data_IF_967929879943
#
_entry.id   IF_967929879943
#
_cell.length_a   1.000
_cell.length_b   1.000
_cell.length_c   1.000
_cell.angle_alpha   90.00
_cell.angle_beta   90.00
_cell.angle_gamma   90.00
#
_symmetry.space_group_name_H-M   'P 1'
#
loop_
_entity.id
_entity.type
_entity.pdbx_description
1 polymer ?
#
# COMPACT_ATOMS: atom_id res chain seq x y z
N UNK A 1 69.93 31.85 -9.39
CA UNK A 1 71.21 31.50 -9.72
C UNK A 1 71.11 30.46 -9.87
N UNK A 2 71.13 30.87 -11.77
CA UNK A 2 72.19 29.75 -12.15
C UNK A 2 71.89 28.54 -13.01
N UNK A 3 72.00 28.07 -14.42
CA UNK A 3 72.19 28.70 -15.76
C UNK A 3 71.80 27.71 -16.55
N UNK A 4 71.06 27.85 -17.49
CA UNK A 4 71.60 26.92 -18.83
C UNK A 4 73.12 27.02 -19.59
N UNK A 5 73.64 25.78 -20.23
CA UNK A 5 73.00 25.95 -21.73
C UNK A 5 73.01 24.14 -22.65
N UNK A 6 73.07 24.68 -23.41
CA UNK A 6 73.09 24.95 -25.04
C UNK A 6 73.96 23.74 -25.45
N UNK A 7 73.77 22.96 -26.53
CA UNK A 7 73.91 22.91 -28.23
C UNK A 7 74.28 21.63 -28.90
N UNK A 8 73.58 21.66 -30.14
CA UNK A 8 73.95 22.01 -31.38
C UNK A 8 74.16 20.81 -32.08
N UNK A 9 72.54 20.49 -33.36
CA UNK A 9 73.51 20.66 -34.69
C UNK A 9 74.03 19.52 -35.27
N UNK A 10 73.58 19.36 -36.33
CA UNK A 10 73.63 18.60 -37.73
C UNK A 10 72.86 17.60 -38.19
N UNK A 11 72.13 17.95 -39.57
CA UNK A 11 72.21 18.34 -40.40
C UNK A 11 72.97 17.32 -42.07
N UNK A 12 72.16 16.90 -43.07
CA UNK A 12 72.58 16.52 -44.34
C UNK A 12 72.43 14.74 -44.06
N UNK A 13 71.75 14.32 -45.25
CA UNK A 13 71.64 14.58 -46.76
C UNK A 13 71.28 13.66 -47.63
N UNK A 14 69.85 13.74 -48.20
CA UNK A 14 69.30 13.17 -49.47
C UNK A 14 69.96 11.88 -50.14
N UNK A 15 68.89 10.91 -50.45
CA UNK A 15 69.56 10.47 -51.83
C UNK A 15 67.99 9.30 -52.28
N UNK A 16 67.63 10.07 -52.98
CA UNK A 16 66.65 9.48 -54.01
C UNK A 16 67.06 7.74 -54.59
N UNK A 17 66.06 6.77 -54.38
CA UNK A 17 66.15 5.84 -55.56
C UNK A 17 64.52 5.55 -55.67
N UNK A 18 63.84 5.39 -56.96
CA UNK A 18 63.28 5.17 -57.57
C UNK A 18 62.82 3.84 -57.88
N UNK A 19 62.06 2.97 -57.43
CA UNK A 19 61.65 1.33 -58.27
C UNK A 19 60.29 1.34 -57.92
N UNK A 20 59.92 1.44 -59.26
CA UNK A 20 58.31 0.17 -59.18
C UNK A 20 58.04 -0.71 -59.11
N UNK A 21 57.45 -1.32 -58.15
CA UNK A 21 56.89 -2.40 -57.86
C UNK A 21 55.35 -2.05 -57.56
N UNK A 22 54.85 -2.93 -58.75
CA UNK A 22 53.08 -3.27 -59.00
C UNK A 22 52.89 -4.47 -57.88
N UNK A 23 52.38 -4.14 -56.85
CA UNK A 23 51.99 -5.24 -55.77
C UNK A 23 50.71 -5.01 -55.06
N UNK A 24 49.19 -5.71 -56.27
CA UNK A 24 47.89 -5.59 -55.41
C UNK A 24 47.78 -6.46 -54.18
N UNK A 25 48.02 -5.17 -53.17
CA UNK A 25 47.71 -6.57 -51.70
C UNK A 25 46.48 -5.55 -51.94
N UNK A 26 45.32 -6.25 -51.41
CA UNK A 26 44.08 -5.70 -51.29
C UNK A 26 43.75 -6.37 -49.56
N UNK A 27 44.11 -5.02 -49.02
CA UNK A 27 43.85 -4.83 -47.65
C UNK A 27 42.02 -5.00 -47.28
N UNK A 28 42.12 -6.43 -47.33
CA UNK A 28 40.62 -7.10 -46.59
C UNK A 28 40.11 -6.43 -45.04
N UNK A 29 40.04 -5.08 -45.23
CA UNK A 29 39.17 -4.69 -44.18
C UNK A 29 37.94 -5.13 -43.75
N UNK A 30 38.42 -6.15 -43.30
CA UNK A 30 37.01 -7.01 -42.14
C UNK A 30 36.03 -6.16 -41.68
N UNK A 31 35.32 -5.24 -42.42
CA UNK A 31 33.88 -4.92 -42.12
C UNK A 31 33.97 -5.31 -41.06
N UNK A 32 34.07 -4.85 -39.63
CA UNK A 32 33.27 -5.22 -38.24
C UNK A 32 31.82 -5.87 -38.83
N UNK A 33 30.93 -6.05 -38.46
CA UNK A 33 29.55 -6.82 -38.62
C UNK A 33 29.05 -5.71 -37.27
N UNK A 34 28.50 -4.37 -38.66
CA UNK A 34 27.77 -3.52 -37.48
C UNK A 34 26.84 -3.82 -36.88
N UNK A 35 26.40 -3.06 -35.25
CA UNK A 35 25.83 -4.30 -34.57
C UNK A 35 24.05 -4.46 -34.87
N UNK A 36 23.97 -4.73 -35.53
CA UNK A 36 22.75 -4.50 -36.25
C UNK A 36 21.49 -5.29 -35.11
N UNK A 37 20.36 -4.09 -35.10
CA UNK A 37 19.45 -4.04 -33.76
C UNK A 37 18.68 -4.74 -34.74
N UNK A 38 17.69 -5.90 -34.70
CA UNK A 38 16.61 -6.22 -35.77
C UNK A 38 15.07 -5.94 -34.43
N UNK A 39 14.23 -5.22 -34.99
CA UNK A 39 13.19 -5.36 -34.47
C UNK A 39 11.91 -5.99 -35.33
N UNK A 40 11.52 -6.67 -34.59
CA UNK A 40 10.35 -7.22 -35.34
C UNK A 40 8.91 -6.72 -35.43
N UNK A 41 8.69 -6.79 -36.56
CA UNK A 41 6.69 -5.92 -36.57
C UNK A 41 5.96 -6.01 -35.71
N UNK A 42 6.05 -4.52 -35.15
CA UNK A 42 4.82 -4.48 -33.66
C UNK A 42 5.93 -4.69 -32.97
N UNK A 43 7.58 -4.50 -32.93
CA UNK A 43 8.04 -4.09 -31.90
C UNK A 43 8.09 -5.30 -30.70
N UNK A 44 7.28 -7.16 -31.14
CA UNK A 44 7.19 -7.36 -29.88
C UNK A 44 8.64 -8.55 -29.35
N UNK A 45 9.86 -7.81 -30.53
CA UNK A 45 11.07 -8.96 -30.58
C UNK A 45 11.84 -8.22 -30.94
N UNK A 46 13.00 -8.09 -30.15
CA UNK A 46 14.19 -7.25 -30.25
C UNK A 46 15.25 -7.83 -30.28
N UNK A 47 16.15 -8.38 -30.99
CA UNK A 47 17.51 -9.29 -31.37
C UNK A 47 18.35 -8.08 -31.50
N UNK A 48 19.62 -7.58 -30.40
CA UNK A 48 20.67 -7.15 -30.75
C UNK A 48 21.87 -7.60 -31.25
N UNK A 49 23.08 -6.99 -31.61
CA UNK A 49 24.31 -7.13 -31.62
C UNK A 49 24.87 -7.57 -30.75
N UNK A 50 25.99 -8.59 -30.81
CA UNK A 50 26.51 -9.28 -29.64
C UNK A 50 26.97 -8.28 -28.40
N UNK A 51 27.83 -7.47 -29.11
CA UNK A 51 28.51 -6.16 -27.91
C UNK A 51 27.64 -5.45 -27.53
N UNK A 52 25.94 -5.26 -27.38
CA UNK A 52 24.94 -4.49 -26.76
C UNK A 52 24.23 -5.56 -25.95
N UNK A 53 24.30 -6.88 -25.72
CA UNK A 53 23.71 -7.61 -25.14
C UNK A 53 24.11 -7.30 -22.80
N UNK A 54 25.48 -7.32 -22.80
CA UNK A 54 25.93 -6.70 -21.66
C UNK A 54 24.97 -5.81 -21.09
N UNK A 55 24.62 -4.85 -21.67
CA UNK A 55 23.82 -3.90 -21.39
C UNK A 55 23.03 -3.44 -20.08
N UNK A 56 22.32 -4.44 -20.64
CA UNK A 56 21.00 -5.47 -19.73
C UNK A 56 21.00 -5.91 -19.00
N UNK A 57 20.80 -5.48 -17.66
CA UNK A 57 20.88 -6.03 -16.67
C UNK A 57 19.26 -6.82 -16.64
N UNK A 58 19.55 -8.62 -15.96
CA UNK A 58 18.61 -9.55 -16.34
C UNK A 58 18.24 -10.14 -14.91
N UNK A 59 17.14 -10.25 -14.21
CA UNK A 59 16.63 -10.67 -13.03
C UNK A 59 15.87 -11.97 -13.08
N UNK A 60 15.82 -12.95 -12.34
CA UNK A 60 15.22 -14.41 -13.00
C UNK A 60 13.80 -13.83 -12.30
N UNK A 61 12.67 -14.01 -12.95
CA UNK A 61 11.39 -14.61 -12.05
C UNK A 61 11.10 -15.34 -11.05
N UNK A 62 11.41 -15.23 -9.69
CA UNK A 62 10.90 -16.37 -8.80
C UNK A 62 10.24 -16.16 -7.66
N UNK A 63 9.64 -17.55 -7.33
CA UNK A 63 8.70 -17.62 -6.60
C UNK A 63 9.81 -17.63 -5.02
N UNK A 64 8.63 -16.60 -4.08
CA UNK A 64 9.62 -16.09 -3.10
C UNK A 64 8.40 -16.25 -2.08
N UNK A 65 8.61 -15.63 -0.58
CA UNK A 65 7.81 -15.55 0.76
C UNK A 65 7.41 -13.61 -0.34
N UNK A 66 6.00 -12.78 -0.12
CA UNK A 66 6.44 -11.77 -0.37
C UNK A 66 5.44 -11.33 0.70
N UNK A 67 6.13 -9.92 1.35
CA UNK A 67 5.33 -9.45 2.54
C UNK A 67 5.18 -7.93 1.57
N UNK A 68 3.57 -7.71 2.02
CA UNK A 68 3.69 -6.62 1.44
C UNK A 68 3.02 -5.81 2.57
N UNK A 69 3.89 -4.46 3.16
CA UNK A 69 3.57 -3.63 4.12
C UNK A 69 2.63 -2.60 3.14
N UNK A 70 1.34 -2.86 4.21
CA UNK A 70 0.24 -1.83 3.46
C UNK A 70 0.83 -0.39 4.63
N UNK A 71 0.95 0.73 4.08
CA UNK A 71 1.43 2.11 4.40
C UNK A 71 0.03 2.94 4.17
N UNK A 72 -0.08 3.77 4.79
CA UNK A 72 -1.21 4.57 4.96
C UNK A 72 -1.22 5.20 6.19
N UNK A 73 -1.74 6.54 5.12
CA UNK A 73 -2.16 7.96 6.86
C UNK A 73 -3.13 7.41 7.81
N UNK A 74 -2.84 7.72 8.63
CA UNK A 74 -3.70 7.17 10.29
C UNK A 74 -4.05 8.24 11.15
N UNK A 75 -4.73 8.58 11.72
CA UNK A 75 -5.03 9.54 12.99
C UNK A 75 -5.53 8.85 14.38
N UNK A 76 -5.28 9.48 15.31
CA UNK A 76 -5.82 9.19 16.78
C UNK A 76 -7.06 9.83 16.75
N UNK A 77 -8.57 8.98 16.52
CA UNK A 77 -9.81 9.50 16.81
C UNK A 77 -10.71 9.43 17.70
N UNK A 78 -10.05 8.29 18.85
CA UNK A 78 -10.89 8.65 20.26
C UNK A 78 -10.03 7.82 21.15
N UNK A 79 -9.96 8.55 22.19
CA UNK A 79 -9.36 8.33 23.62
C UNK A 79 -10.12 7.68 25.14
N UNK A 80 -10.39 6.12 25.23
CA UNK A 80 -11.07 6.05 26.13
C UNK A 80 -9.81 6.22 27.87
N UNK A 81 -10.18 7.16 28.62
CA UNK A 81 -9.70 7.94 29.76
C UNK A 81 -10.50 7.24 30.94
N UNK A 82 -9.50 7.02 31.97
CA UNK A 82 -10.24 6.88 33.20
C UNK A 82 -10.74 7.84 33.88
N UNK A 83 -12.38 7.85 34.42
CA UNK A 83 -12.80 9.17 35.28
C UNK A 83 -13.04 8.52 36.61
N UNK A 84 -12.30 9.26 37.86
CA UNK A 84 -11.93 8.15 38.90
C UNK A 84 -13.44 8.78 40.09
N UNK A 85 -14.43 9.72 39.25
CA UNK A 85 -15.41 10.72 39.61
C UNK A 85 -16.79 9.42 38.92
N UNK A 86 -16.34 8.96 37.76
CA UNK A 86 -17.35 8.55 37.11
C UNK A 86 -17.55 6.84 37.41
N UNK A 87 -18.36 6.27 37.27
CA UNK A 87 -18.96 4.44 37.39
C UNK A 87 -18.32 4.13 35.84
N UNK A 88 -18.02 4.59 34.41
CA UNK A 88 -17.47 4.33 33.39
C UNK A 88 -16.27 5.06 32.95
N UNK A 89 -15.32 4.70 32.02
CA UNK A 89 -14.23 5.37 31.48
C UNK A 89 -14.94 6.54 30.57
N UNK A 90 -14.41 7.85 30.54
CA UNK A 90 -14.74 8.68 29.49
C UNK A 90 -14.14 8.64 28.00
N UNK A 91 -15.16 8.58 27.10
CA UNK A 91 -14.63 8.81 25.25
C UNK A 91 -14.10 9.73 25.38
N UNK A 92 -13.10 10.09 24.80
CA UNK A 92 -12.30 11.69 24.01
C UNK A 92 -12.50 11.21 22.59
N UNK A 93 -13.52 12.21 21.79
CA UNK A 93 -13.08 12.22 20.25
C UNK A 93 -12.54 13.09 19.40
N UNK A 94 -11.51 13.14 18.80
CA UNK A 94 -10.90 14.15 17.74
C UNK A 94 -12.19 15.04 17.26
N UNK A 95 -12.96 15.42 17.33
CA UNK A 95 -13.94 16.08 16.43
C UNK A 95 -15.16 16.32 17.63
N UNK A 96 -15.76 17.47 17.62
CA UNK A 96 -17.31 17.68 18.53
C UNK A 96 -18.12 16.67 17.64
N UNK A 97 -18.17 16.93 16.52
CA UNK A 97 -19.47 16.16 16.02
C UNK A 97 -19.64 14.39 16.46
N UNK A 98 -18.12 14.05 16.36
CA UNK A 98 -18.44 12.77 17.14
C UNK A 98 -18.52 12.74 18.09
N UNK A 99 -18.34 13.10 18.79
CA UNK A 99 -18.59 13.27 20.69
C UNK A 99 -20.21 13.86 21.03
N UNK A 100 -21.02 14.53 20.09
CA UNK A 100 -22.20 14.60 19.96
C UNK A 100 -23.03 13.58 19.52
N UNK A 101 -22.80 12.67 18.68
CA UNK A 101 -23.36 11.40 18.44
C UNK A 101 -22.96 10.37 19.23
N UNK A 102 -21.90 10.37 19.71
CA UNK A 102 -21.72 9.52 20.80
C UNK A 102 -22.59 9.83 21.90
N UNK A 103 -22.91 11.24 22.42
CA UNK A 103 -23.25 11.57 23.64
C UNK A 103 -24.92 10.67 23.02
N UNK A 104 -25.30 10.94 21.88
CA UNK A 104 -26.79 10.76 21.22
C UNK A 104 -26.92 9.15 21.52
N UNK A 105 -25.96 8.33 21.39
CA UNK A 105 -26.19 6.74 21.14
C UNK A 105 -25.98 6.66 22.55
N UNK A 106 -25.36 7.15 23.87
CA UNK A 106 -25.50 6.78 25.24
C UNK A 106 -26.55 6.80 25.83
N UNK A 107 -27.09 8.37 25.10
CA UNK A 107 -28.80 8.58 25.86
C UNK A 107 -29.81 7.34 25.26
N UNK A 108 -29.65 7.31 23.59
CA UNK A 108 -30.32 6.15 23.14
C UNK A 108 -30.24 4.72 23.46
N UNK A 109 -29.25 4.17 24.08
CA UNK A 109 -28.94 3.34 24.81
C UNK A 109 -29.28 2.99 26.04
N UNK A 110 -29.33 4.20 26.90
CA UNK A 110 -30.02 4.55 28.21
C UNK A 110 -31.77 3.83 27.99
N UNK A 111 -32.05 4.64 27.00
CA UNK A 111 -33.47 4.85 26.93
C UNK A 111 -34.16 3.50 26.42
N UNK A 112 -33.47 2.68 25.47
CA UNK A 112 -33.56 1.40 25.22
C UNK A 112 -33.87 0.46 26.40
N UNK A 113 -32.69 0.57 27.34
CA UNK A 113 -32.82 -0.57 28.18
C UNK A 113 -33.32 0.07 29.31
N UNK A 114 -34.11 1.07 29.75
CA UNK A 114 -35.40 1.48 30.50
C UNK A 114 -36.67 0.94 29.84
N UNK A 115 -36.66 1.05 28.51
CA UNK A 115 -38.23 0.61 28.05
C UNK A 115 -38.01 -0.67 28.02
N UNK A 116 -36.66 -1.42 27.74
CA UNK A 116 -36.42 -2.84 27.92
C UNK A 116 -37.05 -4.01 29.42
N UNK A 117 -36.59 -2.49 30.73
CA UNK A 117 -36.73 -3.37 32.12
C UNK A 117 -38.08 -2.97 32.20
N UNK A 118 -39.11 -2.19 31.34
CA UNK A 118 -40.80 -1.54 31.74
C UNK A 118 -40.90 -2.45 30.95
N UNK A 119 -41.06 -2.64 29.88
CA UNK A 119 -42.32 -3.65 29.18
C UNK A 119 -42.08 -4.65 29.82
N UNK A 120 -40.45 -5.40 30.60
CA UNK A 120 -40.62 -6.99 30.70
C UNK A 120 -41.30 -6.58 32.50
N UNK A 121 -41.54 -5.48 33.05
CA UNK A 121 -42.29 -5.52 34.44
C UNK A 121 -43.39 -5.41 34.42
N UNK A 122 -44.32 -4.98 33.20
CA UNK A 122 -45.25 -4.79 32.69
C UNK A 122 -46.21 -6.25 32.36
N UNK A 123 -45.43 -6.74 31.42
CA UNK A 123 -45.52 -8.13 31.00
C UNK A 123 -45.44 -9.36 32.09
N UNK A 124 -44.64 -8.70 32.96
CA UNK A 124 -44.73 -9.88 34.34
C UNK A 124 -45.98 -9.56 35.36
N UNK A 125 -46.93 -8.23 35.57
CA UNK A 125 -47.86 -7.95 36.32
C UNK A 125 -49.06 -8.07 35.28
N UNK A 126 -49.12 -7.92 33.70
CA UNK A 126 -50.19 -8.48 33.18
C UNK A 126 -50.33 -10.03 33.21
N UNK A 127 -49.38 -10.72 33.26
CA UNK A 127 -49.48 -12.26 33.65
C UNK A 127 -50.51 -12.46 34.93
N UNK A 128 -50.61 -11.07 35.60
CA UNK A 128 -51.24 -11.80 37.14
C UNK A 128 -52.49 -11.12 36.93
N UNK A 129 -53.01 -10.14 35.85
CA UNK A 129 -54.05 -9.56 36.02
C UNK A 129 -53.76 -8.03 36.45
N UNK A 130 -53.02 -7.71 37.09
CA UNK A 130 -52.51 -6.56 37.88
C UNK A 130 -52.56 -4.82 36.73
N UNK A 131 -52.51 -5.25 35.84
CA UNK A 131 -52.00 -4.04 34.77
C UNK A 131 -53.38 -3.94 33.82
N UNK A 132 -53.39 -3.05 32.90
CA UNK A 132 -54.10 -3.06 31.64
C UNK A 132 -53.21 -3.24 30.43
N UNK A 133 -54.35 -3.83 29.87
CA UNK A 133 -53.57 -4.45 28.27
C UNK A 133 -52.81 -3.44 27.43
N UNK A 134 -53.40 -1.82 27.67
CA UNK A 134 -53.13 -0.60 27.24
C UNK A 134 -51.83 -0.22 27.81
N UNK A 135 -51.43 -0.66 28.76
CA UNK A 135 -49.76 -0.15 29.48
C UNK A 135 -48.98 -0.91 28.89
N UNK A 136 -49.21 -2.43 28.68
CA UNK A 136 -48.16 -3.40 27.86
C UNK A 136 -47.86 -2.57 26.40
N UNK A 137 -49.00 -2.93 25.44
CA UNK A 137 -49.06 -1.91 24.23
C UNK A 137 -47.98 -1.13 23.97
N UNK A 138 -48.29 0.30 25.41
CA UNK A 138 -47.33 1.44 25.28
C UNK A 138 -46.51 1.27 25.88
N UNK A 139 -45.77 0.50 26.36
CA UNK A 139 -44.48 -0.24 26.96
C UNK A 139 -44.13 -0.74 25.79
N UNK A 140 -44.56 -2.11 24.96
CA UNK A 140 -43.96 -2.65 23.55
C UNK A 140 -43.68 -1.30 22.69
N UNK A 141 -44.61 -0.49 22.17
CA UNK A 141 -44.26 1.03 21.56
C UNK A 141 -43.44 1.79 22.08
N UNK A 142 -43.05 2.44 23.00
CA UNK A 142 -41.70 3.19 23.61
C UNK A 142 -40.57 2.00 23.58
N UNK A 143 -40.50 0.61 23.70
CA UNK A 143 -39.54 0.18 23.33
C UNK A 143 -38.82 -0.15 21.45
N UNK A 144 -39.71 0.04 20.82
CA UNK A 144 -39.39 -0.27 19.39
C UNK A 144 -39.07 0.73 19.03
N UNK A 145 -39.45 2.17 19.76
CA UNK A 145 -39.50 3.72 19.18
C UNK A 145 -37.88 3.71 19.70
N UNK A 146 -37.63 3.49 21.02
CA UNK A 146 -36.38 3.53 21.76
C UNK A 146 -35.24 2.52 21.33
N UNK A 147 -35.63 1.35 20.59
CA UNK A 147 -34.66 0.48 19.83
C UNK A 147 -34.25 0.99 17.89
N UNK A 148 -35.04 1.57 17.63
CA UNK A 148 -34.95 2.26 16.01
C UNK A 148 -33.82 3.58 16.27
N UNK A 149 -34.34 4.41 17.69
CA UNK A 149 -33.70 5.63 17.84
C UNK A 149 -31.86 5.26 17.90
N UNK A 150 -31.52 4.01 18.68
CA UNK A 150 -30.46 3.44 19.07
C UNK A 150 -30.05 2.82 18.06
N UNK A 151 -30.84 1.78 17.07
CA UNK A 151 -30.14 1.20 15.68
C UNK A 151 -29.66 2.68 14.70
N UNK A 152 -30.41 3.74 14.53
CA UNK A 152 -29.95 4.64 13.82
C UNK A 152 -28.73 5.09 14.36
N UNK A 153 -27.98 5.57 15.64
CA UNK A 153 -27.28 6.16 16.26
C UNK A 153 -26.04 5.47 15.94
N UNK A 154 -26.27 4.19 16.58
CA UNK A 154 -25.20 2.87 15.89
C UNK A 154 -24.57 2.90 14.19
N UNK A 155 -25.76 2.73 13.46
CA UNK A 155 -25.53 2.96 12.31
C UNK A 155 -24.75 3.95 11.68
N UNK A 156 -25.02 5.19 12.31
CA UNK A 156 -23.89 6.51 11.58
C UNK A 156 -22.64 6.18 12.46
N UNK A 157 -22.55 5.82 13.83
CA UNK A 157 -21.28 5.35 14.23
C UNK A 157 -20.47 4.27 13.09
N UNK A 158 -20.91 3.33 12.93
CA UNK A 158 -20.40 1.96 11.95
C UNK A 158 -19.85 2.86 10.69
N UNK A 159 -21.00 4.15 9.93
CA UNK A 159 -20.24 4.69 9.31
C UNK A 159 -19.33 5.07 8.59
N UNK A 160 -18.93 5.80 10.12
CA UNK A 160 -17.64 7.06 10.10
C UNK A 160 -16.56 5.77 10.87
N UNK A 161 -16.86 4.46 10.75
CA UNK A 161 -15.89 3.79 11.04
C UNK A 161 -15.40 3.37 12.65
N UNK A 162 -16.80 3.94 13.27
CA UNK A 162 -16.91 3.39 14.91
C UNK A 162 -17.74 1.91 15.29
N UNK A 163 -17.13 1.18 16.03
CA UNK A 163 -18.13 0.40 16.59
C UNK A 163 -18.26 0.08 17.97
N UNK A 164 -19.56 0.74 18.29
CA UNK A 164 -20.00 1.46 20.02
C UNK A 164 -19.93 0.53 20.76
N UNK A 165 -20.54 -0.98 20.63
CA UNK A 165 -20.21 -1.78 21.76
C UNK A 165 -18.49 -2.21 22.22
N UNK A 166 -17.83 -1.96 20.84
CA UNK A 166 -16.25 -1.99 20.91
C UNK A 166 -15.77 -1.04 21.33
N UNK A 167 -16.29 -0.07 21.41
CA UNK A 167 -15.22 0.98 22.45
C UNK A 167 -15.96 1.14 24.15
N UNK A 168 -17.06 0.68 23.92
CA UNK A 168 -17.31 0.83 25.53
C UNK A 168 -16.79 -0.88 26.16
N UNK A 169 -16.07 -1.42 25.54
CA UNK A 169 -15.15 -2.91 26.14
C UNK A 169 -14.15 -2.64 26.33
N UNK A 170 -13.70 -0.91 25.48
CA UNK A 170 -12.10 -0.76 25.40
C UNK A 170 -11.71 -0.74 26.76
N UNK A 171 -10.87 -0.98 27.85
CA UNK A 171 -10.20 -0.61 28.59
C UNK A 171 -9.55 1.14 28.96
N UNK A 172 -10.14 1.58 30.08
CA UNK A 172 -9.52 3.00 30.03
C UNK A 172 -7.51 2.70 29.89
N UNK A 173 -7.12 4.22 29.13
CA UNK A 173 -6.03 3.94 28.25
C UNK A 173 -5.85 3.33 26.91
N UNK A 174 -6.92 2.88 26.17
CA UNK A 174 -7.35 2.29 24.77
C UNK A 174 -7.31 3.74 24.26
N UNK A 175 -6.65 3.78 23.08
CA UNK A 175 -7.01 4.60 21.77
C UNK A 175 -7.84 3.80 20.58
N UNK A 176 -7.95 4.44 20.13
CA UNK A 176 -8.59 4.28 18.59
C UNK A 176 -8.16 5.30 17.42
N UNK A 177 -6.90 4.80 16.56
CA UNK A 177 -7.01 5.55 15.19
C UNK A 177 -7.65 4.93 14.06
N UNK A 178 -8.09 5.80 13.25
CA UNK A 178 -8.65 5.13 12.04
C UNK A 178 -7.26 5.54 11.05
N UNK A 179 -7.14 4.61 10.51
CA UNK A 179 -6.42 4.51 9.35
C UNK A 179 -6.84 4.66 7.45
N UNK A 180 -6.60 5.39 6.83
CA UNK A 180 -7.35 6.33 5.58
C UNK A 180 -6.82 5.08 4.54
N UNK A 181 -7.24 3.34 4.56
CA UNK A 181 -6.67 2.55 3.52
C UNK A 181 -7.43 2.43 1.89
N UNK A 182 -6.71 2.84 0.89
CA UNK A 182 -7.02 2.83 -0.33
C UNK A 182 -7.97 1.55 -0.85
N UNK A 183 -9.27 1.89 -1.15
CA UNK A 183 -10.07 1.01 -2.00
C UNK A 183 -9.18 -0.51 -2.90
N UNK A 184 -8.29 -0.18 -3.58
CA UNK A 184 -7.58 -0.96 -4.61
C UNK A 184 -6.36 -1.89 -3.38
N UNK A 185 -6.16 -1.39 -2.27
CA UNK A 185 -5.95 -2.46 -1.14
C UNK A 185 -6.51 -2.95 -0.23
N UNK A 186 -7.71 -2.45 -0.28
CA UNK A 186 -8.32 -3.19 1.01
C UNK A 186 -8.47 -4.60 1.29
N UNK A 187 -8.31 -5.42 0.21
CA UNK A 187 -8.69 -6.43 0.60
C UNK A 187 -7.20 -7.69 1.09
N UNK A 188 -6.42 -6.44 1.25
CA UNK A 188 -5.03 -6.99 2.09
C UNK A 188 -4.96 -6.87 3.48
N UNK A 189 -6.22 -6.07 3.78
CA UNK A 189 -6.21 -5.95 5.28
C UNK A 189 -7.20 -6.98 6.03
N UNK A 190 -6.98 -7.39 7.10
CA UNK A 190 -7.94 -8.19 7.64
C UNK A 190 -8.15 -7.81 9.67
N UNK A 191 -9.16 -8.40 10.13
CA UNK A 191 -9.29 -8.14 11.66
C UNK A 191 -8.20 -8.98 12.17
N UNK A 192 -8.06 -8.29 13.39
CA UNK A 192 -6.29 -8.73 13.78
C UNK A 192 -5.25 -8.15 13.49
N UNK A 193 -5.33 -8.72 12.26
CA UNK A 193 -4.11 -7.40 11.92
C UNK A 193 -3.35 -7.04 12.54
N UNK A 194 -1.71 -7.18 12.90
CA UNK A 194 -0.59 -5.90 13.71
C UNK A 194 -0.57 -5.00 12.90
N UNK A 195 -0.59 -3.69 13.09
CA UNK A 195 -0.32 -2.40 12.88
C UNK A 195 0.43 -1.86 13.35
N UNK A 196 1.51 -1.01 12.65
CA UNK A 196 2.70 0.11 14.12
C UNK A 196 2.65 0.91 13.32
N UNK A 197 2.69 2.03 14.07
CA UNK A 197 2.06 3.69 13.79
C UNK A 197 3.71 4.05 14.16
N UNK A 198 3.72 4.95 13.51
CA UNK A 198 5.17 6.00 13.53
C UNK A 198 4.24 7.72 13.50
N UNK A 199 4.38 8.17 14.43
CA UNK A 199 3.97 9.35 15.22
C UNK A 199 4.93 10.42 15.15
N UNK A 200 4.95 11.23 14.41
CA UNK A 200 5.44 12.71 14.24
C UNK A 200 6.07 12.88 15.57
N UNK A 201 5.11 13.08 16.56
CA UNK A 201 5.62 13.79 17.86
C UNK A 201 6.40 12.55 18.42
N UNK A 202 6.80 11.76 18.04
CA UNK A 202 7.67 10.79 18.71
C UNK A 202 8.58 9.89 18.31
N UNK A 203 9.59 10.33 17.57
CA UNK A 203 10.12 10.11 16.08
C UNK A 203 11.02 8.66 17.01
N UNK A 204 11.17 7.44 16.35
CA UNK A 204 11.77 6.76 16.24
C UNK A 204 10.79 5.58 17.52
N UNK A 205 9.81 5.93 17.90
CA UNK A 205 9.16 4.98 18.83
C UNK A 205 8.13 4.47 18.31
N UNK A 206 7.66 3.54 17.78
CA UNK A 206 6.53 3.12 17.17
C UNK A 206 5.93 2.29 18.46
N UNK A 207 4.67 2.87 17.59
CA UNK A 207 2.96 2.03 18.90
C UNK A 207 2.57 1.32 18.02
N UNK A 208 2.26 0.22 18.59
CA UNK A 208 1.50 -0.78 18.20
C UNK A 208 0.14 -1.38 18.19
N UNK A 209 -0.67 -1.55 17.29
CA UNK A 209 -2.00 -1.81 17.40
C UNK A 209 -2.68 -2.72 16.70
N UNK A 210 -4.14 -3.09 16.83
CA UNK A 210 -4.74 -4.44 15.92
C UNK A 210 -5.77 -3.70 15.30
N UNK A 211 -5.91 -4.05 13.79
CA UNK A 211 -7.23 -4.03 13.29
C UNK A 211 -8.16 -4.51 14.09
N UNK A 212 -9.46 -3.69 14.32
CA UNK A 212 -10.64 -3.68 15.10
C UNK A 212 -11.41 -4.00 14.16
N UNK A 213 -11.71 -3.25 13.37
CA UNK A 213 -12.79 -3.07 12.13
C UNK A 213 -12.26 -2.12 11.09
N UNK A 214 -13.10 -2.82 10.10
CA UNK A 214 -13.09 -2.63 8.46
C UNK A 214 -14.59 -1.45 8.08
N UNK A 215 -14.43 -0.06 7.99
CA UNK A 215 -15.58 0.44 7.65
C UNK A 215 -16.62 -0.70 6.34
N UNK A 216 -17.85 -0.52 6.45
CA UNK A 216 -18.68 -1.09 5.54
C UNK A 216 -19.07 0.01 4.34
N UNK A 217 -18.68 1.39 4.46
CA UNK A 217 -18.46 2.42 3.24
C UNK A 217 -16.98 2.91 2.67
N UNK A 218 -17.03 2.95 1.27
CA UNK A 218 -15.81 3.49 0.73
C UNK A 218 -16.16 5.71 0.91
N UNK A 219 -15.12 5.81 1.63
CA UNK A 219 -15.02 7.69 1.75
C UNK A 219 -15.30 8.17 -0.10
N UNK A 220 -16.67 8.82 -0.48
CA UNK A 220 -16.64 9.26 -1.77
C UNK A 220 -15.43 10.27 -2.12
N UNK A 221 -15.19 11.12 -1.38
CA UNK A 221 -13.79 12.33 -1.71
C UNK A 221 -12.97 11.59 -1.56
N UNK A 222 -12.39 10.72 -0.52
CA UNK A 222 -10.83 10.56 -0.76
C UNK A 222 -10.87 8.86 -1.35
N UNK A 223 -11.57 8.06 -1.51
CA UNK A 223 -11.73 6.77 -2.17
C UNK A 223 -10.81 5.91 -1.30
N UNK A 224 -11.03 6.02 -0.31
CA UNK A 224 -10.48 5.22 1.26
C UNK A 224 -11.38 4.76 1.81
N UNK A 225 -11.07 3.49 2.70
CA UNK A 225 -11.88 2.81 3.55
C UNK A 225 -11.82 3.16 4.92
N UNK A 226 -11.91 3.41 5.80
CA UNK A 226 -11.37 3.78 7.37
C UNK A 226 -11.78 2.29 7.90
N UNK A 227 -9.84 2.08 8.46
CA UNK A 227 -10.07 1.01 8.99
C UNK A 227 -9.46 1.68 10.42
N UNK A 228 -10.39 0.78 11.07
CA UNK A 228 -10.04 1.34 12.82
C UNK A 228 -9.21 0.18 13.53
N UNK A 229 -8.19 0.85 14.23
CA UNK A 229 -6.90 -0.11 14.94
C UNK A 229 -6.97 0.28 16.34
N UNK A 230 -6.99 -0.93 17.20
CA UNK A 230 -7.17 -0.38 18.75
C UNK A 230 -5.90 -0.35 19.13
N UNK A 231 -5.64 0.86 19.97
CA UNK A 231 -3.74 0.81 20.44
C UNK A 231 -3.82 0.87 21.60
N UNK A 232 -3.12 0.44 22.76
CA UNK A 232 -2.71 0.20 23.98
C UNK A 232 -1.69 1.44 24.04
N UNK A 233 -2.02 2.44 24.97
CA UNK A 233 -1.22 4.06 24.89
C UNK A 233 -1.50 3.99 26.85
N UNK A 234 -0.85 2.78 27.26
CA UNK A 234 -1.17 3.50 28.95
C UNK A 234 -0.45 4.77 29.53
N UNK A 235 0.15 4.79 29.36
CA UNK A 235 1.33 5.92 29.26
C UNK A 235 0.34 7.84 28.92
N UNK A 236 -0.98 7.30 28.25
CA UNK A 236 -1.67 8.87 27.73
C UNK A 236 -1.06 9.43 26.99
N UNK A 237 0.58 9.32 26.27
CA UNK A 237 1.31 10.28 25.42
C UNK A 237 0.30 10.80 24.60
N UNK A 238 -0.40 9.65 23.50
CA UNK A 238 -1.35 9.63 22.70
C UNK A 238 -2.68 10.38 22.74
N UNK A 239 -3.15 11.53 21.66
CA UNK A 239 -4.17 12.31 22.38
C UNK A 239 -4.74 12.46 20.45
N UNK A 240 -6.21 12.32 21.12
CA UNK A 240 -7.32 12.49 19.96
C UNK A 240 -6.75 13.46 18.43
N UNK A 241 -6.91 13.49 17.27
CA UNK A 241 -6.25 14.50 16.50
C UNK A 241 -4.92 13.89 16.30
N UNK A 242 -4.21 13.26 17.04
CA UNK A 242 -2.71 12.89 16.25
C UNK A 242 -2.32 12.29 15.09
N UNK A 243 -1.71 12.71 14.24
CA UNK A 243 -1.46 12.15 12.82
C UNK A 243 -0.26 10.79 13.33
N UNK A 244 -0.73 10.04 12.08
CA UNK A 244 0.54 9.26 12.02
C UNK A 244 0.72 8.11 10.80
N UNK A 245 1.65 8.00 10.22
CA UNK A 245 1.90 6.77 9.32
C UNK A 245 1.65 5.26 9.99
N UNK A 246 0.78 4.68 9.67
CA UNK A 246 0.59 2.98 9.83
C UNK A 246 0.94 2.21 8.79
N UNK A 247 1.72 1.16 9.56
CA UNK A 247 2.17 -0.10 8.28
C UNK A 247 1.29 -0.77 9.38
N UNK A 248 0.48 -1.86 8.05
CA UNK A 248 -0.29 -2.84 8.33
C UNK A 248 0.65 -3.97 7.81
N UNK A 249 1.07 -4.92 8.70
CA UNK A 249 1.73 -6.02 8.38
C UNK A 249 0.41 -7.35 7.90
N UNK A 250 0.86 -7.37 6.35
CA UNK A 250 -0.15 -8.01 5.49
C UNK A 250 1.06 -9.46 5.58
N UNK A 251 -0.39 -10.43 4.75
CA UNK A 251 0.48 -11.59 5.15
C UNK A 251 1.27 -12.32 4.35
N UNK A 252 2.54 -12.97 4.70
CA UNK A 252 3.51 -13.04 3.78
C UNK A 252 2.71 -14.24 3.03
N UNK A 253 2.41 -14.78 1.17
CA UNK A 253 2.13 -15.24 0.89
C UNK A 253 3.21 -15.40 -0.71
N UNK A 254 3.51 -16.42 -1.05
CA UNK A 254 4.38 -17.23 -2.03
C UNK A 254 3.37 -16.96 -3.54
N UNK A 255 4.32 -15.73 -4.09
CA UNK A 255 4.30 -15.04 -5.03
C UNK A 255 5.26 -14.98 -6.15
N UNK A 256 5.04 -15.14 -6.87
CA UNK A 256 5.85 -15.01 -8.28
C UNK A 256 6.38 -13.56 -8.46
N UNK A 257 7.36 -13.12 -8.40
CA UNK A 257 8.02 -11.68 -8.09
C UNK A 257 8.91 -11.53 -9.07
N UNK A 258 8.96 -10.15 -9.40
CA UNK A 258 9.90 -9.76 -10.88
C UNK A 258 10.52 -8.00 -10.06
N UNK A 259 11.71 -7.37 -9.69
CA UNK A 259 11.34 -6.25 -9.53
C UNK A 259 10.83 -5.15 -10.07
N UNK A 260 10.34 -4.14 -9.21
CA UNK A 260 9.36 -2.76 -9.51
C UNK A 260 10.35 -2.09 -11.04
N UNK A 261 11.19 -2.81 -11.22
CA UNK A 261 12.46 -1.88 -12.21
C UNK A 261 12.38 -2.65 -13.74
N UNK A 262 11.59 -3.50 -13.52
CA UNK A 262 11.65 -4.38 -14.94
C UNK A 262 10.06 -4.04 -15.52
N UNK A 263 9.35 -3.45 -14.89
CA UNK A 263 7.86 -3.11 -15.16
C UNK A 263 7.87 -1.69 -15.83
N UNK A 264 7.33 -1.60 -17.66
CA UNK A 264 7.09 -0.48 -18.21
C UNK A 264 5.65 -0.39 -18.34
N UNK A 265 4.92 0.93 -18.32
CA UNK A 265 3.67 0.73 -18.57
C UNK A 265 3.91 1.70 -19.73
N UNK A 266 2.84 1.41 -20.58
CA UNK A 266 2.87 1.97 -21.76
C UNK A 266 1.49 2.43 -22.13
N UNK A 267 0.94 3.48 -22.24
CA UNK A 267 -0.67 3.80 -21.77
C UNK A 267 -1.43 3.42 -20.87
N UNK A 268 -2.56 2.88 -20.86
CA UNK A 268 -3.25 1.50 -19.74
C UNK A 268 -2.68 0.15 -19.58
N UNK A 269 -1.45 0.19 -20.56
CA UNK A 269 -0.83 -1.51 -20.41
C UNK A 269 0.48 -1.66 -19.43
N UNK A 270 0.73 -2.40 -19.02
CA UNK A 270 1.91 -2.76 -18.35
C UNK A 270 2.89 -4.20 -19.16
N UNK A 271 3.70 -4.12 -19.24
CA UNK A 271 4.89 -5.14 -20.25
C UNK A 271 6.03 -5.01 -19.68
N UNK A 272 6.93 -6.21 -19.66
CA UNK A 272 8.23 -6.31 -19.41
C UNK A 272 8.95 -6.62 -20.32
N UNK A 273 10.26 -6.83 -20.64
CA UNK A 273 11.26 -7.51 -21.43
C UNK A 273 11.64 -8.89 -21.01
N UNK A 274 11.27 -10.27 -21.36
CA UNK A 274 11.83 -11.53 -21.23
C UNK A 274 12.84 -11.52 -22.20
N UNK A 275 14.24 -11.94 -21.47
CA UNK A 275 15.42 -12.20 -22.31
C UNK A 275 15.02 -13.73 -22.69
N UNK A 276 14.58 -14.52 -23.96
CA UNK A 276 14.73 -15.46 -24.45
C UNK A 276 15.47 -16.42 -25.37
N UNK A 277 16.97 -15.55 -25.52
CA UNK A 277 18.05 -15.93 -26.39
C UNK A 277 19.22 -15.09 -25.62
N UNK A 278 20.46 -15.50 -26.17
CA UNK A 278 21.53 -14.36 -26.13
C UNK A 278 21.52 -12.94 -25.92
N UNK A 279 21.11 -12.38 -27.30
CA UNK A 279 20.46 -11.26 -27.50
C UNK A 279 19.16 -10.91 -27.84
N UNK A 280 18.45 -11.91 -27.39
CA UNK A 280 16.95 -11.71 -27.84
C UNK A 280 16.08 -11.46 -26.59
N UNK A 281 15.34 -10.46 -27.20
CA UNK A 281 14.63 -10.16 -25.78
C UNK A 281 12.85 -9.96 -26.44
N UNK A 282 12.15 -10.52 -25.68
CA UNK A 282 10.58 -10.06 -25.92
C UNK A 282 9.66 -9.63 -24.89
N UNK A 283 9.12 -8.89 -25.33
CA UNK A 283 7.99 -7.59 -24.86
C UNK A 283 6.97 -8.64 -24.48
N UNK A 284 6.46 -8.61 -23.66
CA UNK A 284 4.94 -9.64 -23.00
C UNK A 284 4.26 -8.12 -21.76
N UNK A 285 3.09 -8.27 -22.46
CA UNK A 285 1.81 -7.85 -21.72
C UNK A 285 1.66 -8.92 -20.25
N UNK A 286 1.51 -8.08 -19.06
CA UNK A 286 1.62 -8.91 -17.67
C UNK A 286 0.61 -8.15 -16.90
N UNK A 287 0.04 -9.04 -16.10
CA UNK A 287 -1.00 -8.52 -15.09
C UNK A 287 -0.22 -8.78 -13.82
N UNK A 288 -0.08 -7.60 -13.17
CA UNK A 288 0.68 -7.35 -11.87
C UNK A 288 -0.87 -7.64 -10.84
N UNK A 289 -0.08 -7.49 -9.85
CA UNK A 289 -0.53 -7.74 -8.48
C UNK A 289 -0.27 -7.04 -7.36
N UNK A 290 -0.29 -6.88 -6.33
CA UNK A 290 0.35 -5.67 -5.40
C UNK A 290 2.19 -5.73 -5.30
N UNK A 291 2.66 -4.68 -4.84
CA UNK A 291 3.79 -4.26 -4.66
C UNK A 291 4.31 -4.29 -3.73
N UNK A 292 5.72 -3.86 -3.27
CA UNK A 292 6.30 -3.16 -1.49
C UNK A 292 7.04 -2.67 -1.91
N UNK A 293 7.34 -1.67 -2.92
CA UNK A 293 8.09 -0.80 -3.73
C UNK A 293 9.27 -1.41 -4.11
N UNK A 294 9.71 -2.30 -4.19
CA UNK A 294 11.07 -3.08 -4.60
C UNK A 294 10.76 -3.94 -5.41
N UNK A 295 9.99 -5.03 -5.19
CA UNK A 295 9.02 -6.29 -6.11
C UNK A 295 7.86 -6.20 -6.62
N UNK A 296 6.96 -6.58 -7.19
CA UNK A 296 6.07 -6.60 -7.57
C UNK A 296 5.32 -7.73 -8.35
N UNK A 297 4.23 -8.67 -7.64
CA UNK A 297 3.71 -9.73 -7.84
C UNK A 297 3.15 -10.06 -9.37
N UNK A 298 3.59 -11.00 -9.91
CA UNK A 298 2.81 -11.10 -11.46
C UNK A 298 1.37 -12.73 -11.12
N UNK A 299 1.03 -12.25 -11.81
CA UNK A 299 -0.17 -12.65 -12.06
C UNK A 299 -0.59 -13.76 -13.33
N UNK A 300 -0.08 -12.90 -14.05
CA UNK A 300 0.35 -13.64 -15.78
C UNK A 300 0.98 -12.66 -16.60
N UNK A 301 1.47 -13.40 -17.89
CA UNK A 301 2.43 -12.83 -18.70
C UNK A 301 4.14 -13.48 -18.34
N UNK A 302 4.11 -13.80 -17.42
CA UNK A 302 5.69 -14.45 -16.81
C UNK A 302 5.42 -15.90 -15.88
N UNK A 303 6.46 -16.55 -16.74
CA UNK A 303 6.42 -17.82 -15.82
C UNK A 303 7.91 -18.01 -14.81
N UNK A 304 7.86 -18.35 -13.67
CA UNK A 304 9.43 -19.07 -12.79
C UNK A 304 10.28 -19.32 -13.50
N UNK A 305 11.64 -18.57 -13.27
CA UNK A 305 12.99 -18.88 -13.66
C UNK A 305 13.19 -18.05 -15.55
N UNK A 306 12.07 -17.42 -15.73
CA UNK A 306 11.94 -16.42 -16.80
C UNK A 306 13.11 -14.97 -16.45
N UNK A 307 13.91 -15.01 -17.16
CA UNK A 307 14.75 -13.64 -17.19
C UNK A 307 14.13 -12.37 -17.46
N UNK A 308 13.73 -11.95 -16.51
CA UNK A 308 13.09 -10.16 -16.77
C UNK A 308 14.32 -8.97 -16.54
N UNK A 309 13.94 -8.06 -17.63
CA UNK A 309 15.33 -7.13 -17.96
C UNK A 309 14.96 -6.31 -16.77
N UNK A 310 16.00 -5.87 -15.71
CA UNK A 310 16.01 -4.99 -14.76
C UNK A 310 16.68 -3.91 -14.89
N UNK A 311 17.69 -3.52 -15.99
CA UNK A 311 18.41 -2.72 -16.38
C UNK A 311 18.48 -1.71 -17.78
N UNK A 312 18.21 -0.64 -18.12
CA UNK A 312 18.36 0.04 -19.27
C UNK A 312 16.85 -0.30 -20.31
N UNK A 313 15.85 -0.46 -19.19
CA UNK A 313 14.24 -1.05 -19.72
C UNK A 313 13.69 -0.14 -20.94
N UNK A 314 14.27 1.12 -20.33
CA UNK A 314 13.71 2.49 -21.41
C UNK A 314 14.75 2.70 -22.56
N UNK A 315 15.74 2.22 -22.62
CA UNK A 315 16.13 1.49 -23.98
C UNK A 315 15.33 0.84 -24.84
N UNK A 316 15.27 -0.84 -24.82
CA UNK A 316 14.11 -1.76 -25.14
C UNK A 316 12.77 -0.79 -25.24
N UNK A 317 12.70 -0.29 -24.64
CA UNK A 317 10.72 0.82 -24.58
C UNK A 317 11.00 1.38 -25.75
N UNK A 318 12.07 2.41 -25.77
CA UNK A 318 12.28 3.31 -27.00
C UNK A 318 12.51 2.29 -28.45
N UNK A 319 13.17 0.95 -28.50
CA UNK A 319 12.81 0.00 -29.70
C UNK A 319 11.75 -0.41 -29.96
N UNK A 320 11.05 -0.76 -28.57
CA UNK A 320 10.21 -1.32 -28.54
C UNK A 320 8.83 -1.08 -29.60
N UNK A 321 8.89 0.20 -29.46
CA UNK A 321 7.77 1.16 -29.53
C UNK A 321 8.12 2.51 -30.35
N UNK A 322 8.59 2.41 -31.02
CA UNK A 322 9.61 3.53 -31.95
C UNK A 322 9.74 4.96 -31.37
N UNK A 323 9.97 5.12 -30.60
CA UNK A 323 10.31 6.70 -29.92
C UNK A 323 11.62 6.78 -29.79
#
# INVERSE_FOLDING_TARGET
MSRRPWGRTAALALALAAACGKGDAAANAAKEPASAITVEPGGARITLGARDTGKFAVTPAAVRDFQVNLVAPARVVAAVVAAPDLPAPLVLFETQDVSALWSDFTKNRAAYQRAELQRKRLGELATRDAVAGKDVVDAETELRTSEASLRDTEAKLRQIGFDPQALLALPAGSLVAIADVPEARIGAVQLGERATFDFSAFPGQPFTGRVSRIADAVDPQTRAIHVAVALDSREGRLKPGMFARVSIEERTERALLIPLTAVISVEARTFVFVRTGAATFERREVVLGLDNGKDVQVRSGVSAGEQVVTGNTILLKGLSFGY
#
